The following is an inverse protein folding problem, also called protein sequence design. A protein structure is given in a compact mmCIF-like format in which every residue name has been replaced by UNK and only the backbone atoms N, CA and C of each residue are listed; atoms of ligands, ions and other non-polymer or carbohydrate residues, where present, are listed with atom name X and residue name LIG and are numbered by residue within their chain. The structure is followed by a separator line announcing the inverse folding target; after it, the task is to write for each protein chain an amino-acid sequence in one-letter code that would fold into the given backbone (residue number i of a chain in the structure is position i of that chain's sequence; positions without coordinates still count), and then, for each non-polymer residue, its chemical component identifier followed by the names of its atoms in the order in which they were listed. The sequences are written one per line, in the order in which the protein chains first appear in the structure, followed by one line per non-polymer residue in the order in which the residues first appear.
data_IF_958400255437
#
_entry.id   IF_958400255437
#
_cell.length_a   1.000
_cell.length_b   1.000
_cell.length_c   1.000
_cell.angle_alpha   90.00
_cell.angle_beta   90.00
_cell.angle_gamma   90.00
#
_symmetry.space_group_name_H-M   'P 1'
#
loop_
_entity.id
_entity.type
_entity.pdbx_description
1 polymer ?
#
# COMPACT_ATOMS: atom_id res chain seq x y z
N UNK A 1 -19.56 -17.40 13.09
CA UNK A 1 -19.62 -18.88 12.18
C UNK A 1 -20.93 -19.28 11.90
N UNK A 2 -21.35 -20.08 10.83
CA UNK A 2 -22.21 -20.55 10.70
C UNK A 2 -22.17 -21.83 11.10
N UNK A 3 -22.84 -22.28 11.74
CA UNK A 3 -23.01 -23.99 11.84
C UNK A 3 -24.20 -23.90 11.39
N UNK A 4 -23.94 -25.52 11.02
CA UNK A 4 -25.12 -26.19 10.25
C UNK A 4 -25.71 -27.32 11.25
N UNK A 5 -27.12 -27.45 11.32
CA UNK A 5 -27.76 -28.30 12.16
C UNK A 5 -28.89 -29.29 11.30
N UNK A 6 -29.19 -30.53 11.37
CA UNK A 6 -30.09 -30.84 11.02
C UNK A 6 -30.85 -30.93 11.11
N UNK A 7 -32.15 -30.69 9.99
CA UNK A 7 -33.44 -30.62 10.52
C UNK A 7 -34.41 -31.40 11.47
N UNK A 8 -33.97 -32.66 11.74
CA UNK A 8 -35.01 -33.18 12.07
C UNK A 8 -34.55 -33.15 14.10
N UNK A 9 -33.02 -33.42 14.53
CA UNK A 9 -32.77 -33.27 15.51
C UNK A 9 -31.78 -31.95 16.14
N UNK A 10 -31.90 -31.41 15.24
CA UNK A 10 -30.72 -29.64 15.79
C UNK A 10 -29.41 -30.24 15.97
N UNK A 11 -29.03 -31.55 15.58
CA UNK A 11 -27.24 -31.85 16.44
C UNK A 11 -26.65 -30.90 15.40
N UNK A 12 -25.12 -30.36 15.44
CA UNK A 12 -24.64 -29.63 14.51
C UNK A 12 -24.06 -30.40 13.67
N UNK A 13 -24.13 -30.46 12.58
CA UNK A 13 -23.34 -31.50 11.71
C UNK A 13 -21.51 -31.07 11.52
N UNK A 14 -20.61 -32.04 12.21
CA UNK A 14 -19.53 -31.86 11.95
C UNK A 14 -18.53 -31.63 10.55
N UNK A 15 -17.83 -30.45 10.90
CA UNK A 15 -16.46 -30.04 9.74
C UNK A 15 -15.68 -31.03 9.74
N UNK A 16 -15.37 -31.34 8.64
CA UNK A 16 -14.33 -32.59 8.11
C UNK A 16 -14.91 -33.99 8.12
N UNK A 17 -16.25 -34.58 9.12
CA UNK A 17 -16.82 -35.48 8.93
C UNK A 17 -18.05 -36.38 8.11
N UNK A 18 -18.81 -34.70 7.82
CA UNK A 18 -20.34 -34.75 7.38
C UNK A 18 -20.35 -33.69 6.69
N UNK A 19 -19.25 -32.73 6.05
CA UNK A 19 -19.02 -31.78 4.97
C UNK A 19 -17.74 -31.38 5.26
N UNK A 20 -17.04 -30.89 3.83
CA UNK A 20 -16.44 -29.78 3.81
C UNK A 20 -17.19 -28.65 3.19
N UNK A 21 -16.03 -27.74 3.78
CA UNK A 21 -16.30 -26.07 3.86
C UNK A 21 -15.11 -25.66 2.78
N UNK A 22 -15.53 -25.42 0.69
CA UNK A 22 -15.14 -24.26 0.46
C UNK A 22 -15.49 -23.27 0.38
N UNK A 23 -14.19 -22.29 0.59
CA UNK A 23 -14.53 -20.99 0.78
C UNK A 23 -13.69 -20.39 -0.87
N UNK A 24 -14.49 -20.12 -1.80
CA UNK A 24 -13.82 -19.82 -2.94
C UNK A 24 -12.75 -18.95 -3.12
N UNK A 25 -13.49 -17.49 -2.27
CA UNK A 25 -12.05 -16.46 -2.16
C UNK A 25 -10.98 -17.15 -1.62
N UNK A 26 -10.75 -17.88 -0.84
CA UNK A 26 -9.74 -18.49 -0.09
C UNK A 26 -8.83 -19.09 -1.17
N UNK A 27 -9.72 -20.07 -1.86
CA UNK A 27 -8.82 -20.81 -3.28
C UNK A 27 -8.60 -20.23 -4.25
N UNK A 28 -9.60 -19.18 -4.38
CA UNK A 28 -9.10 -18.21 -5.66
C UNK A 28 -7.54 -17.21 -5.60
N UNK A 29 -7.83 -16.80 -4.45
CA UNK A 29 -5.99 -16.49 -3.86
C UNK A 29 -5.23 -17.20 -3.68
N UNK A 30 -5.58 -18.01 -3.37
CA UNK A 30 -4.17 -19.20 -3.26
C UNK A 30 -3.32 -19.32 -5.04
N UNK A 31 -4.59 -19.47 -6.47
CA UNK A 31 -4.47 -19.88 -7.16
C UNK A 31 -4.67 -18.62 -8.16
N UNK A 32 -3.40 -17.85 -8.34
CA UNK A 32 -3.93 -16.23 -8.72
C UNK A 32 -3.80 -16.44 -10.44
N UNK A 33 -3.27 -17.47 -11.20
CA UNK A 33 -3.52 -17.24 -12.68
C UNK A 33 -5.21 -18.64 -12.96
N UNK A 34 -5.16 -18.89 -11.84
CA UNK A 34 -6.86 -19.15 -12.04
C UNK A 34 -7.57 -18.14 -12.17
N UNK A 35 -7.59 -17.21 -11.55
CA UNK A 35 -8.39 -15.98 -11.00
C UNK A 35 -8.32 -15.15 -12.17
N UNK A 36 -7.35 -15.08 -12.21
CA UNK A 36 -6.78 -14.21 -13.85
C UNK A 36 -7.81 -14.52 -15.23
N UNK A 37 -7.48 -15.76 -15.06
CA UNK A 37 -8.39 -16.37 -16.31
C UNK A 37 -10.07 -16.32 -15.97
N UNK A 38 -10.37 -16.44 -14.97
CA UNK A 38 -11.86 -16.58 -14.85
C UNK A 38 -12.24 -15.06 -15.07
N UNK A 39 -11.53 -14.40 -14.20
CA UNK A 39 -12.10 -12.46 -14.02
C UNK A 39 -11.99 -12.14 -15.76
N UNK A 40 -11.17 -12.60 -16.56
CA UNK A 40 -10.77 -12.26 -17.92
C UNK A 40 -12.38 -12.68 -18.69
N UNK A 41 -12.31 -13.82 -18.70
CA UNK A 41 -13.43 -15.02 -19.57
C UNK A 41 -14.41 -14.17 -18.69
N UNK A 42 -15.10 -13.63 -17.24
CA UNK A 42 -16.12 -13.31 -17.04
C UNK A 42 -16.25 -11.62 -17.27
N UNK A 43 -15.32 -11.17 -17.44
CA UNK A 43 -15.46 -9.20 -18.10
C UNK A 43 -15.81 -9.72 -19.40
N UNK A 44 -14.98 -10.29 -20.37
CA UNK A 44 -15.32 -10.50 -21.73
C UNK A 44 -17.01 -11.11 -21.95
N UNK A 45 -17.70 -12.51 -21.07
CA UNK A 45 -18.61 -12.61 -21.19
C UNK A 45 -19.68 -11.39 -20.97
N UNK A 46 -19.42 -10.33 -19.81
CA UNK A 46 -20.63 -9.64 -19.66
C UNK A 46 -20.61 -8.03 -20.83
N UNK A 47 -19.12 -7.46 -21.29
CA UNK A 47 -19.12 -6.98 -22.61
C UNK A 47 -19.57 -7.61 -23.22
N UNK A 48 -19.69 -8.36 -24.19
CA UNK A 48 -20.83 -9.21 -25.12
C UNK A 48 -22.25 -9.07 -24.82
N UNK A 49 -22.60 -9.19 -23.38
CA UNK A 49 -23.77 -9.51 -23.04
C UNK A 49 -24.44 -7.92 -23.57
N UNK A 50 -23.35 -6.81 -23.06
CA UNK A 50 -24.35 -5.38 -23.02
C UNK A 50 -23.87 -4.71 -24.48
N UNK A 51 -23.24 -5.49 -25.50
CA UNK A 51 -23.26 -5.19 -27.01
C UNK A 51 -21.60 -5.03 -27.43
N UNK A 52 -20.25 -5.24 -26.67
CA UNK A 52 -18.92 -4.63 -26.90
C UNK A 52 -18.54 -6.04 -27.22
N UNK A 53 -19.36 -6.61 -28.46
CA UNK A 53 -19.06 -8.02 -28.44
C UNK A 53 -17.61 -7.80 -29.42
N UNK A 54 -16.62 -7.16 -30.47
CA UNK A 54 -15.74 -6.54 -30.57
C UNK A 54 -14.59 -6.85 -29.72
N UNK A 55 -15.01 -5.98 -28.47
CA UNK A 55 -13.68 -6.16 -26.91
C UNK A 55 -14.09 -7.58 -26.65
N UNK A 56 -15.02 -8.21 -26.44
CA UNK A 56 -14.99 -9.69 -25.53
C UNK A 56 -14.12 -11.05 -26.63
N UNK A 57 -13.75 -10.53 -27.77
CA UNK A 57 -13.26 -11.27 -28.51
C UNK A 57 -12.02 -10.82 -28.94
N UNK A 58 -11.34 -9.83 -28.08
CA UNK A 58 -9.99 -9.37 -27.93
C UNK A 58 -9.64 -9.70 -26.10
N UNK A 59 -8.39 -9.64 -25.86
CA UNK A 59 -7.75 -9.46 -24.66
C UNK A 59 -8.21 -8.31 -24.26
N UNK A 60 -8.64 -7.74 -22.41
CA UNK A 60 -8.87 -7.03 -22.33
C UNK A 60 -8.10 -5.35 -22.12
N UNK A 61 -6.61 -6.02 -22.01
CA UNK A 61 -5.77 -5.54 -21.70
C UNK A 61 -5.65 -4.05 -22.21
N UNK A 62 -5.64 -4.20 -24.08
CA UNK A 62 -5.56 -3.06 -25.05
C UNK A 62 -6.57 -1.85 -24.35
N UNK A 63 -7.80 -2.04 -23.53
CA UNK A 63 -8.79 -1.17 -23.64
C UNK A 63 -8.49 -0.19 -22.32
N UNK A 64 -7.27 -0.36 -21.19
CA UNK A 64 -6.52 0.22 -20.00
C UNK A 64 -5.19 0.46 -20.60
N UNK A 65 -5.22 1.92 -20.23
CA UNK A 65 -3.99 2.93 -20.42
C UNK A 65 -2.92 1.83 -19.30
N UNK A 66 -1.58 1.27 -19.76
CA UNK A 66 -0.92 0.76 -18.71
C UNK A 66 0.10 1.69 -18.38
N UNK A 67 0.50 2.12 -17.00
CA UNK A 67 1.66 2.14 -16.66
C UNK A 67 2.71 1.55 -16.88
N UNK A 68 4.05 2.07 -17.80
CA UNK A 68 4.85 1.36 -18.28
C UNK A 68 6.06 0.72 -17.47
N UNK A 69 5.52 -0.95 -16.87
CA UNK A 69 6.23 -1.27 -15.77
C UNK A 69 7.77 -1.66 -15.98
N UNK A 70 7.62 -1.41 -17.07
CA UNK A 70 9.71 -1.35 -17.44
C UNK A 70 10.68 -0.47 -17.16
N UNK A 71 9.98 1.17 -17.71
CA UNK A 71 10.89 1.97 -17.48
C UNK A 71 9.73 2.88 -16.83
N UNK A 72 8.59 2.68 -16.11
CA UNK A 72 7.98 3.19 -14.93
C UNK A 72 8.02 4.37 -14.56
N UNK A 73 9.70 4.04 -13.54
CA UNK A 73 10.00 5.30 -12.63
C UNK A 73 11.01 5.83 -13.61
N UNK A 74 11.36 5.82 -14.45
CA UNK A 74 11.92 6.62 -15.75
C UNK A 74 10.78 7.69 -16.28
N UNK A 75 9.02 7.26 -16.64
CA UNK A 75 8.35 7.68 -17.17
C UNK A 75 7.43 8.65 -16.22
N UNK A 76 7.99 8.21 -15.13
CA UNK A 76 6.91 8.66 -13.76
C UNK A 76 7.04 10.30 -13.88
N UNK A 77 8.46 11.06 -13.89
CA UNK A 77 8.26 12.70 -14.45
C UNK A 77 7.40 13.42 -15.35
N UNK A 78 6.30 12.46 -16.49
CA UNK A 78 5.63 12.82 -17.04
C UNK A 78 4.29 12.99 -16.12
N UNK A 79 4.21 12.57 -15.17
CA UNK A 79 3.09 12.41 -13.96
C UNK A 79 3.52 13.69 -13.05
N UNK A 80 4.13 14.18 -12.76
CA UNK A 80 4.84 14.99 -11.73
C UNK A 80 4.36 16.45 -12.19
N UNK A 81 4.39 17.87 -11.71
CA UNK A 81 4.58 18.61 -11.71
C UNK A 81 5.67 19.15 -12.29
N UNK A 82 5.65 20.04 -13.65
CA UNK A 82 7.34 20.40 -14.01
C UNK A 82 7.93 21.11 -12.66
N UNK A 83 9.41 21.18 -12.61
CA UNK A 83 9.93 21.74 -11.78
C UNK A 83 9.65 23.11 -12.03
N UNK A 84 9.94 24.06 -10.71
CA UNK A 84 9.86 25.73 -10.80
C UNK A 84 12.06 25.68 -10.56
N UNK A 85 11.77 26.92 -11.80
CA UNK A 85 13.79 26.91 -11.53
C UNK A 85 13.76 27.70 -10.28
N UNK A 86 15.41 27.19 -10.00
CA UNK A 86 15.58 27.59 -8.91
C UNK A 86 14.93 26.93 -7.35
N UNK A 87 14.16 26.44 -7.48
CA UNK A 87 14.05 25.72 -6.00
C UNK A 87 13.70 24.06 -6.27
N UNK A 88 14.82 24.13 -5.25
CA UNK A 88 14.46 22.68 -4.65
C UNK A 88 13.41 21.66 -4.50
N UNK A 89 13.70 20.49 -4.82
CA UNK A 89 12.84 19.73 -5.06
C UNK A 89 12.17 19.32 -3.56
N UNK A 90 11.27 18.92 -3.00
CA UNK A 90 10.18 19.26 -1.84
C UNK A 90 10.87 17.79 -1.07
N UNK A 91 11.15 17.09 -1.49
CA UNK A 91 12.26 15.91 -0.69
C UNK A 91 13.34 16.30 0.21
N UNK A 92 14.11 17.17 -0.80
CA UNK A 92 15.36 17.29 -0.95
C UNK A 92 15.09 19.09 0.10
N UNK A 93 14.41 19.93 0.42
CA UNK A 93 13.86 20.17 1.25
C UNK A 93 13.50 19.88 2.91
N UNK A 94 13.04 18.88 2.91
CA UNK A 94 12.84 18.30 3.99
C UNK A 94 13.98 17.71 4.18
N UNK A 95 15.06 17.27 3.78
CA UNK A 95 16.28 16.61 3.73
C UNK A 95 16.89 17.61 4.41
N UNK A 96 17.06 18.99 3.69
CA UNK A 96 17.95 20.19 4.22
C UNK A 96 17.65 20.64 5.85
N UNK A 97 16.13 20.72 5.99
CA UNK A 97 15.62 20.77 7.16
C UNK A 97 16.10 20.05 8.43
N UNK A 98 16.07 18.79 8.17
CA UNK A 98 15.95 17.28 8.83
C UNK A 98 17.70 17.71 9.12
N UNK A 99 18.73 17.96 8.17
CA UNK A 99 20.52 17.79 8.29
C UNK A 99 20.91 19.57 9.16
N UNK A 100 20.23 20.38 9.12
CA UNK A 100 20.54 21.00 9.96
C UNK A 100 19.78 21.02 10.97
N UNK A 101 18.92 20.76 11.66
CA UNK A 101 17.58 20.41 12.67
C UNK A 101 18.75 19.40 13.44
N UNK A 102 19.37 18.10 12.97
CA UNK A 102 19.73 16.81 13.56
C UNK A 102 21.21 16.70 13.72
N UNK A 103 21.98 17.36 12.87
CA UNK A 103 23.42 17.46 12.54
C UNK A 103 24.15 18.61 12.53
N UNK A 104 23.10 20.01 13.02
CA UNK A 104 23.48 20.87 12.77
C UNK A 104 24.41 21.37 12.16
N UNK A 105 24.23 20.94 10.87
CA UNK A 105 25.26 21.88 9.85
C UNK A 105 24.82 22.96 9.26
N UNK A 106 26.14 23.03 8.48
CA UNK A 106 25.78 24.80 8.18
C UNK A 106 25.50 25.02 6.50
N UNK A 107 24.84 25.83 6.27
CA UNK A 107 24.34 26.40 4.99
C UNK A 107 25.25 25.42 3.73
N UNK A 108 26.35 25.85 3.44
CA UNK A 108 27.55 25.15 2.67
C UNK A 108 27.40 23.97 2.42
N UNK A 109 27.57 23.02 3.38
CA UNK A 109 27.82 21.93 3.78
C UNK A 109 26.50 20.91 3.34
N UNK A 110 25.17 21.19 3.98
CA UNK A 110 23.76 21.08 3.38
C UNK A 110 23.68 21.27 1.87
N UNK A 111 23.84 22.27 1.57
CA UNK A 111 24.17 22.55 -0.02
C UNK A 111 25.18 21.07 -0.93
N UNK A 112 26.18 21.39 -0.46
CA UNK A 112 27.25 19.99 -0.87
C UNK A 112 26.64 18.73 -0.77
N UNK A 113 25.74 18.60 0.31
CA UNK A 113 25.18 17.21 0.43
C UNK A 113 23.97 16.95 -0.70
N UNK A 114 23.10 17.94 -0.80
CA UNK A 114 21.85 18.48 -1.75
C UNK A 114 22.30 17.80 -3.28
N UNK A 115 23.04 18.76 -3.84
CA UNK A 115 23.81 18.49 -4.87
C UNK A 115 24.30 17.25 -5.28
N UNK A 116 25.58 16.51 -4.35
CA UNK A 116 25.78 15.10 -4.36
C UNK A 116 24.52 14.35 -4.51
N UNK A 117 23.36 14.38 -3.86
CA UNK A 117 22.48 13.43 -4.56
C UNK A 117 21.24 13.94 -5.72
N UNK A 118 21.59 15.02 -6.07
CA UNK A 118 20.87 15.58 -7.82
C UNK A 118 21.13 14.51 -8.62
N UNK A 119 20.48 14.06 -9.24
CA UNK A 119 20.66 13.09 -10.22
C UNK A 119 19.43 13.79 -11.53
N UNK A 120 19.80 14.82 -12.70
CA UNK A 120 19.27 15.89 -13.69
C UNK A 120 18.54 14.92 -14.29
N UNK A 121 17.56 15.47 -14.72
CA UNK A 121 16.73 14.75 -15.26
C UNK A 121 15.40 13.12 -14.83
N UNK A 122 16.13 13.13 -13.61
CA UNK A 122 15.65 11.59 -13.00
C UNK A 122 14.90 11.85 -11.92
N UNK A 123 13.67 12.24 -11.34
CA UNK A 123 13.31 12.54 -9.89
C UNK A 123 13.66 11.34 -9.30
N UNK A 124 12.48 10.31 -9.92
CA UNK A 124 12.80 9.02 -9.27
C UNK A 124 13.84 8.62 -8.63
N UNK A 125 15.10 8.17 -9.07
CA UNK A 125 16.46 8.04 -8.71
C UNK A 125 16.86 9.22 -7.85
N UNK A 126 16.73 10.35 -7.85
CA UNK A 126 16.89 11.51 -6.77
C UNK A 126 16.04 11.42 -5.78
N UNK A 127 15.16 11.11 -5.62
CA UNK A 127 14.22 10.59 -4.39
C UNK A 127 14.80 9.34 -3.44
N UNK A 128 15.10 8.24 -4.85
CA UNK A 128 15.39 7.24 -3.70
C UNK A 128 16.82 6.96 -3.50
N UNK A 129 17.64 7.79 -3.87
CA UNK A 129 19.18 8.23 -3.20
C UNK A 129 18.96 8.61 -1.88
N UNK A 130 17.47 10.00 -2.02
CA UNK A 130 17.41 10.53 -0.81
C UNK A 130 17.13 9.70 0.26
N UNK A 131 15.96 8.63 -0.09
CA UNK A 131 15.83 8.04 0.28
C UNK A 131 16.73 6.71 0.80
N UNK A 132 17.75 6.57 0.62
CA UNK A 132 18.92 5.46 0.57
C UNK A 132 19.64 6.47 1.20
N UNK A 133 19.99 7.63 1.51
CA UNK A 133 21.00 8.43 2.21
C UNK A 133 20.53 8.95 3.69
N UNK A 134 18.83 8.78 3.42
CA UNK A 134 17.75 8.55 5.24
C UNK A 134 17.98 7.35 5.41
N UNK A 135 18.38 6.24 5.13
CA UNK A 135 18.61 5.05 5.05
C UNK A 135 19.89 4.84 6.08
N UNK A 136 20.40 5.25 5.73
CA UNK A 136 21.82 5.20 6.07
C UNK A 136 22.36 6.09 6.94
N UNK A 137 21.42 7.06 7.08
CA UNK A 137 21.95 7.74 7.93
C UNK A 137 22.66 8.70 8.82
N UNK A 138 23.93 9.56 8.64
CA UNK A 138 25.29 9.53 8.85
C UNK A 138 25.32 10.10 10.71
N UNK A 139 26.11 8.80 11.11
CA UNK A 139 26.35 9.17 12.36
C UNK A 139 27.42 10.38 13.09
N UNK A 140 27.89 11.12 12.57
CA UNK A 140 28.37 12.15 12.37
C UNK A 140 27.95 13.06 11.46
N UNK A 141 28.75 14.86 11.35
CA UNK A 141 28.81 15.19 10.46
C UNK A 141 29.84 15.34 9.65
N UNK A 142 30.50 14.99 9.40
CA UNK A 142 32.01 14.42 8.72
C UNK A 142 31.77 13.57 8.02
N UNK A 143 30.84 12.32 8.12
CA UNK A 143 30.68 11.47 7.15
C UNK A 143 29.11 11.80 6.56
N UNK A 144 28.96 12.65 6.68
CA UNK A 144 27.49 13.19 6.09
C UNK A 144 27.68 13.77 4.56
N UNK A 145 28.99 14.44 4.22
CA UNK A 145 29.30 14.33 2.66
C UNK A 145 29.43 13.62 1.80
N UNK A 146 30.60 12.45 2.69
CA UNK A 146 31.23 11.36 2.38
C UNK A 146 30.06 10.49 1.36
N UNK A 147 29.02 10.29 2.78
CA UNK A 147 27.70 9.17 1.99
C UNK A 147 26.93 9.92 1.18
N UNK A 148 26.60 11.17 1.34
CA UNK A 148 25.70 11.65 -0.05
C UNK A 148 26.75 11.86 -1.57
N UNK A 149 27.87 11.58 -1.36
CA UNK A 149 28.75 11.23 -2.52
C UNK A 149 28.50 10.37 -2.87
N UNK A 150 28.95 9.05 -2.50
CA UNK A 150 28.89 7.57 -2.71
C UNK A 150 27.24 7.34 -2.93
N UNK A 151 26.36 7.98 -2.00
CA UNK A 151 24.64 7.36 -2.36
C UNK A 151 24.70 7.70 -4.33
N UNK A 152 24.60 9.19 -4.10
CA UNK A 152 24.76 10.29 -5.73
C UNK A 152 25.35 9.20 -6.55
N UNK A 153 26.50 9.17 -6.66
CA UNK A 153 27.42 8.55 -7.34
C UNK A 153 26.83 7.03 -7.77
N UNK A 154 26.18 6.04 -7.30
CA UNK A 154 25.36 4.89 -6.90
C UNK A 154 23.94 5.24 -8.08
N UNK A 155 23.45 6.03 -7.78
CA UNK A 155 22.10 7.05 -8.47
C UNK A 155 22.50 7.35 -9.81
N UNK A 156 23.72 8.09 -9.86
CA UNK A 156 24.14 8.50 -11.64
C UNK A 156 24.57 7.30 -12.47
N UNK A 157 25.03 6.37 -11.54
CA UNK A 157 25.85 5.03 -12.23
C UNK A 157 24.69 4.14 -12.64
N UNK A 158 23.31 4.06 -11.97
CA UNK A 158 22.12 3.73 -12.40
C UNK A 158 21.32 4.44 -13.72
N UNK A 159 21.29 5.70 -13.80
CA UNK A 159 20.78 7.06 -14.63
C UNK A 159 21.57 6.28 -15.70
N UNK A 160 22.77 6.42 -15.81
CA UNK A 160 23.93 5.95 -17.54
C UNK A 160 23.66 4.13 -17.29
N UNK A 161 22.94 3.43 -16.83
CA UNK A 161 23.04 1.90 -17.51
C UNK A 161 24.14 1.19 -16.59
N UNK A 162 25.06 1.77 -15.48
CA UNK A 162 25.69 0.84 -14.99
C UNK A 162 25.13 0.07 -13.83
N UNK A 163 24.55 -1.38 -13.60
CA UNK A 163 24.22 -2.03 -12.84
C UNK A 163 25.04 -2.40 -11.53
N UNK A 164 26.26 -2.86 -11.89
CA UNK A 164 27.20 -2.61 -10.87
C UNK A 164 27.96 -1.95 -9.76
N UNK A 165 28.00 -0.91 -10.39
CA UNK A 165 28.39 0.37 -9.49
C UNK A 165 27.37 1.02 -9.04
N UNK A 166 26.01 1.03 -9.27
CA UNK A 166 24.86 1.22 -8.39
C UNK A 166 24.10 -0.40 -7.68
N UNK A 167 24.93 -0.95 -7.78
CA UNK A 167 24.23 -2.57 -6.89
C UNK A 167 23.56 -1.95 -5.77
N UNK A 168 23.87 -1.61 -4.65
CA UNK A 168 23.37 -1.32 -3.58
C UNK A 168 21.89 -0.24 -3.60
N UNK A 169 22.02 0.89 -4.54
CA UNK A 169 21.00 1.48 -4.56
C UNK A 169 19.92 0.62 -5.68
N UNK A 170 20.49 -0.20 -6.43
CA UNK A 170 19.31 -0.91 -7.42
C UNK A 170 18.27 -2.08 -6.28
N UNK A 171 19.41 -2.89 -5.14
CA UNK A 171 19.09 -3.63 -4.72
C UNK A 171 17.74 -2.92 -3.42
N UNK A 172 18.34 -1.75 -3.23
CA UNK A 172 17.06 -0.74 -2.64
C UNK A 172 15.73 -0.86 -3.25
N UNK A 173 15.58 0.15 -4.56
CA UNK A 173 15.19 0.18 -5.71
C UNK A 173 13.80 -1.36 -5.58
N UNK A 174 14.36 -2.27 -5.91
CA UNK A 174 13.84 -3.42 -6.07
C UNK A 174 13.02 -4.09 -4.91
N UNK A 175 13.07 -3.57 -3.61
CA UNK A 175 12.56 -3.97 -2.37
C UNK A 175 11.56 -2.87 -1.92
N UNK A 176 11.94 -1.22 -2.51
CA UNK A 176 11.25 -0.19 -2.17
C UNK A 176 10.75 0.54 -3.34
N UNK A 177 10.66 0.34 -4.29
CA UNK A 177 10.34 1.01 -5.03
C UNK A 177 8.95 1.42 -5.07
N UNK A 178 7.71 0.54 -5.03
CA UNK A 178 6.32 1.18 -4.24
C UNK A 178 6.22 1.89 -3.73
N UNK A 179 7.33 2.18 -2.52
CA UNK A 179 6.98 3.36 -0.97
C UNK A 179 7.76 4.68 -2.08
N UNK A 180 8.80 4.18 -2.41
CA UNK A 180 9.90 5.53 -3.08
C UNK A 180 8.51 6.43 -3.96
N UNK A 181 7.40 5.58 -4.62
CA UNK A 181 7.06 6.46 -5.86
C UNK A 181 5.61 6.99 -5.08
N UNK A 182 5.41 6.41 -3.63
CA UNK A 182 4.16 6.66 -3.00
C UNK A 182 4.72 8.07 -2.22
N UNK A 183 5.81 8.17 -1.69
CA UNK A 183 6.59 9.29 -1.27
C UNK A 183 6.74 10.01 -2.08
N UNK A 184 7.22 9.92 -3.51
CA UNK A 184 7.61 10.72 -4.65
C UNK A 184 5.92 11.70 -4.76
N UNK A 185 5.21 11.00 -5.19
CA UNK A 185 3.93 11.30 -5.15
C UNK A 185 3.25 12.27 -4.52
N UNK A 186 3.42 11.71 -3.06
CA UNK A 186 2.92 12.99 -1.60
C UNK A 186 3.88 13.93 -2.01
N UNK A 187 5.19 13.81 -1.57
CA UNK A 187 6.10 15.10 -1.74
C UNK A 187 5.23 16.34 -2.71
N UNK A 188 4.86 15.78 -3.97
CA UNK A 188 4.35 16.37 -4.77
C UNK A 188 2.42 17.56 -4.61
N UNK A 189 2.18 16.77 -3.51
CA UNK A 189 1.09 16.90 -3.46
C UNK A 189 0.06 15.92 -4.45
N UNK A 190 0.15 14.68 -4.88
CA UNK A 190 0.02 14.25 -6.01
C UNK A 190 -0.77 12.79 -5.51
N UNK A 191 -1.90 12.33 -5.78
CA UNK A 191 -2.05 10.59 -5.23
C UNK A 191 -1.25 9.44 -6.36
N UNK A 192 -0.93 8.70 -6.12
CA UNK A 192 -0.41 7.38 -6.89
C UNK A 192 -1.47 6.90 -7.58
N UNK A 193 -1.14 6.87 -9.07
CA UNK A 193 -2.07 6.51 -10.08
C UNK A 193 -2.31 4.85 -9.87
N UNK A 194 -3.03 4.20 -10.20
CA UNK A 194 -3.44 3.09 -10.51
C UNK A 194 -3.90 2.63 -11.75
N UNK A 195 -2.84 1.76 -12.88
CA UNK A 195 -4.04 1.46 -13.93
C UNK A 195 -3.13 -0.02 -14.46
N UNK A 196 -3.69 0.04 -15.71
CA UNK A 196 -3.57 -1.32 -15.80
C UNK A 196 -4.88 -2.49 -15.35
N UNK A 197 -5.37 -3.69 -16.39
CA UNK A 197 -6.42 -4.60 -15.86
C UNK A 197 -5.45 -5.16 -15.21
N UNK A 198 -4.64 -5.99 -14.93
CA UNK A 198 -3.83 -6.55 -14.00
C UNK A 198 -3.71 -5.96 -12.76
N UNK A 199 -3.40 -4.73 -12.02
CA UNK A 199 -3.71 -3.66 -10.87
C UNK A 199 -5.27 -4.18 -10.55
N UNK A 200 -5.93 -4.19 -11.37
CA UNK A 200 -7.72 -4.33 -11.55
C UNK A 200 -7.88 -5.78 -10.57
N UNK A 201 -7.19 -7.03 -11.24
CA UNK A 201 -7.29 -8.11 -10.56
C UNK A 201 -6.44 -8.12 -8.85
N UNK A 202 -5.21 -7.71 -9.05
CA UNK A 202 -4.71 -7.93 -7.94
C UNK A 202 -5.46 -6.83 -6.26
N UNK A 203 -6.04 -5.87 -6.87
CA UNK A 203 -6.81 -4.86 -5.99
C UNK A 203 -8.30 -6.13 -5.51
N UNK A 204 -8.37 -6.36 -6.32
CA UNK A 204 -9.89 -7.78 -6.11
C UNK A 204 -9.04 -8.73 -5.48
N UNK A 205 -8.27 -9.36 -5.74
CA UNK A 205 -7.68 -10.12 -4.09
C UNK A 205 -8.23 -11.61 -4.46
N UNK A 206 -9.04 -12.02 -5.75
CA UNK A 206 -10.06 -13.25 -5.42
C UNK A 206 -11.36 -12.98 -5.18
N UNK A 207 -11.30 -12.20 -5.00
CA UNK A 207 -12.85 -11.44 -4.65
C UNK A 207 -13.69 -10.71 -5.79
N UNK A 208 -14.47 -11.92 -6.64
CA UNK A 208 -14.82 -10.77 -8.00
C UNK A 208 -15.76 -9.60 -8.00
N UNK A 209 -16.89 -10.01 -6.94
CA UNK A 209 -17.31 -8.47 -6.68
C UNK A 209 -16.53 -7.53 -6.71
N UNK A 210 -15.57 -7.38 -6.01
CA UNK A 210 -14.59 -6.09 -5.78
C UNK A 210 -13.98 -5.59 -7.55
N UNK A 211 -13.12 -6.77 -8.29
CA UNK A 211 -13.00 -6.51 -9.33
C UNK A 211 -14.30 -5.57 -10.16
N UNK A 212 -15.58 -6.20 -10.16
CA UNK A 212 -16.93 -5.58 -10.39
C UNK A 212 -17.04 -4.47 -10.27
N UNK A 213 -17.13 -4.03 -8.92
CA UNK A 213 -17.29 -2.91 -8.65
C UNK A 213 -16.43 -1.69 -9.14
N UNK A 214 -14.67 -2.25 -9.30
CA UNK A 214 -13.54 -1.14 -9.71
C UNK A 214 -14.36 -1.04 -11.11
N UNK A 215 -14.09 -1.73 -11.66
CA UNK A 215 -14.24 -2.38 -13.56
C UNK A 215 -16.09 -0.92 -13.40
N UNK A 216 -16.99 -1.10 -12.83
CA UNK A 216 -17.94 -0.35 -13.00
C UNK A 216 -17.85 1.39 -12.82
N UNK A 217 -17.10 1.72 -11.70
CA UNK A 217 -16.71 2.76 -11.53
C UNK A 217 -15.57 3.60 -12.37
N UNK A 218 -14.56 2.63 -12.74
CA UNK A 218 -13.65 3.10 -13.84
C UNK A 218 -14.73 3.27 -14.97
N UNK A 219 -15.24 2.49 -15.61
CA UNK A 219 -16.36 2.97 -16.45
C UNK A 219 -16.95 4.04 -16.59
N UNK A 220 -17.77 4.53 -15.27
CA UNK A 220 -18.53 5.74 -15.49
C UNK A 220 -17.67 6.87 -15.17
N UNK A 221 -16.40 6.89 -14.63
CA UNK A 221 -15.25 7.79 -14.51
C UNK A 221 -15.09 8.11 -16.25
N UNK A 222 -14.52 7.00 -16.97
CA UNK A 222 -14.59 7.00 -18.62
C UNK A 222 -15.01 7.75 -19.66
N UNK A 223 -16.68 7.22 -19.19
CA UNK A 223 -17.65 7.97 -20.05
C UNK A 223 -17.70 8.91 -19.29
N UNK A 224 -17.79 9.79 -18.40
CA UNK A 224 -17.55 11.08 -18.51
C UNK A 224 -16.57 12.06 -18.64
N UNK A 225 -15.70 11.34 -18.84
CA UNK A 225 -14.55 12.09 -19.05
C UNK A 225 -14.64 12.30 -20.87
N UNK A 226 -15.52 11.44 -21.30
CA UNK A 226 -15.97 11.79 -22.76
C UNK A 226 -14.88 10.91 -23.65
N UNK A 227 -14.72 9.50 -23.08
CA UNK A 227 -13.85 8.98 -23.21
C UNK A 227 -15.33 7.71 -24.15
N UNK A 228 -14.50 6.63 -24.97
CA UNK A 228 -15.41 5.75 -25.20
C UNK A 228 -14.71 4.34 -24.89
N UNK A 229 -14.77 3.32 -23.69
CA UNK A 229 -14.14 2.42 -23.00
C UNK A 229 -14.32 1.38 -24.26
N UNK A 230 -13.80 0.76 -24.53
CA UNK A 230 -14.46 -0.60 -25.14
C UNK A 230 -14.96 -0.48 -26.49
N UNK A 231 -15.17 0.38 -27.42
CA UNK A 231 -15.80 0.92 -28.56
C UNK A 231 -14.28 1.17 -29.62
N UNK A 232 -13.34 2.46 -29.24
CA UNK A 232 -12.46 2.78 -29.98
C UNK A 232 -11.74 3.41 -29.43
N UNK A 233 -11.78 3.70 -27.92
CA UNK A 233 -11.31 4.39 -26.91
C UNK A 233 -10.56 3.64 -26.02
N UNK A 234 -9.10 3.97 -25.74
CA UNK A 234 -8.06 3.54 -24.19
C UNK A 234 -8.87 4.07 -22.95
N UNK A 235 -9.10 3.27 -21.78
CA UNK A 235 -9.53 4.42 -20.43
C UNK A 235 -8.33 4.47 -20.15
N UNK A 236 -8.22 6.00 -19.87
CA UNK A 236 -7.30 6.79 -18.93
C UNK A 236 -6.68 6.35 -17.67
N UNK A 237 -5.15 6.62 -17.73
CA UNK A 237 -4.61 6.44 -16.65
C UNK A 237 -5.70 7.07 -15.42
N UNK A 238 -6.44 8.52 -15.97
CA UNK A 238 -6.56 8.93 -14.43
C UNK A 238 -8.14 8.54 -14.71
N UNK A 239 -9.15 8.27 -15.59
CA UNK A 239 -10.12 7.47 -15.44
C UNK A 239 -10.21 6.32 -14.53
N UNK A 240 -8.74 5.46 -15.08
CA UNK A 240 -8.80 4.22 -13.47
C UNK A 240 -8.73 4.32 -12.44
N UNK A 241 -7.51 5.52 -12.07
CA UNK A 241 -7.12 5.87 -10.78
C UNK A 241 -8.31 6.64 -10.12
N UNK A 242 -9.37 7.73 -10.33
CA UNK A 242 -10.38 7.88 -9.93
C UNK A 242 -10.95 7.11 -9.24
N UNK A 243 -11.83 6.09 -10.69
CA UNK A 243 -12.46 4.97 -10.61
C UNK A 243 -12.29 4.14 -8.80
N UNK A 244 -10.87 3.45 -9.22
CA UNK A 244 -10.46 3.01 -7.93
C UNK A 244 -10.69 3.36 -7.16
N UNK A 245 -10.40 4.54 -6.50
CA UNK A 245 -10.80 5.04 -5.42
C UNK A 245 -11.97 5.49 -5.06
N UNK A 246 -13.03 5.95 -6.09
CA UNK A 246 -14.34 5.73 -6.15
C UNK A 246 -14.51 4.25 -5.52
N UNK A 247 -14.63 3.18 -6.05
CA UNK A 247 -14.86 1.93 -5.44
C UNK A 247 -14.30 1.64 -4.28
N UNK A 248 -13.22 1.55 -4.03
CA UNK A 248 -12.47 1.89 -2.32
C UNK A 248 -13.61 2.93 -1.66
N UNK A 249 -14.23 4.26 -2.00
CA UNK A 249 -15.17 4.84 -1.00
C UNK A 249 -16.21 4.20 -0.73
N UNK A 250 -17.12 3.48 -1.92
CA UNK A 250 -18.00 2.88 -1.96
C UNK A 250 -18.24 1.82 -1.16
N UNK A 251 -16.82 0.51 -1.24
CA UNK A 251 -17.09 -0.19 -0.58
C UNK A 251 -16.96 0.03 0.95
N UNK A 252 -16.35 1.08 1.06
CA UNK A 252 -16.05 1.34 3.05
C UNK A 252 -16.84 1.95 3.37
N UNK A 253 -17.64 2.80 2.38
CA UNK A 253 -19.64 3.43 2.98
C UNK A 253 -20.51 2.28 3.02
N UNK A 254 -20.64 1.42 1.90
CA UNK A 254 -21.79 0.64 1.77
C UNK A 254 -21.26 -0.89 2.78
N UNK A 255 -20.30 -1.26 2.80
CA UNK A 255 -19.76 -2.55 4.18
C UNK A 255 -19.99 -1.66 5.09
N UNK A 256 -21.25 -1.60 5.91
CA UNK A 256 -21.80 -1.39 7.34
C UNK A 256 -21.81 -2.37 8.34
N UNK A 257 -21.01 -2.88 8.85
CA UNK A 257 -22.06 -4.41 9.61
C UNK A 257 -23.08 -3.93 10.12
N UNK A 258 -24.12 -4.45 10.52
CA UNK A 258 -25.08 -3.90 11.30
C UNK A 258 -24.78 -4.16 12.95
N UNK A 259 -23.94 -4.51 13.29
CA UNK A 259 -23.87 -4.18 14.82
C UNK A 259 -21.87 -3.50 14.74
N UNK A 260 -21.66 -3.21 15.61
CA UNK A 260 -20.54 -2.21 15.82
C UNK A 260 -19.64 -2.01 14.72
N UNK A 261 -20.44 -1.66 13.44
CA UNK A 261 -19.78 -1.12 12.53
C UNK A 261 -18.78 0.07 13.02
N UNK A 262 -19.01 1.25 13.45
CA UNK A 262 -18.10 2.19 14.07
C UNK A 262 -17.35 1.79 14.47
N UNK A 263 -17.36 0.80 15.66
CA UNK A 263 -15.86 0.45 15.93
C UNK A 263 -14.90 -0.44 15.23
N UNK A 264 -15.21 -0.86 13.87
CA UNK A 264 -14.56 -1.78 13.12
C UNK A 264 -13.97 -1.32 12.22
N UNK A 265 -14.87 -0.33 11.38
CA UNK A 265 -14.48 1.06 11.16
C UNK A 265 -13.25 1.84 11.35
N UNK A 266 -13.32 2.39 12.60
CA UNK A 266 -12.31 2.76 13.49
C UNK A 266 -11.09 2.11 13.78
N UNK A 267 -11.37 0.83 13.92
CA UNK A 267 -9.93 -0.29 14.28
C UNK A 267 -9.48 -0.22 12.96
N UNK A 268 -10.22 -0.41 11.89
CA UNK A 268 -9.43 -0.63 10.15
C UNK A 268 -8.93 0.83 9.62
N UNK A 269 -9.66 1.61 10.11
CA UNK A 269 -8.68 3.12 9.78
C UNK A 269 -7.16 3.30 10.65
N UNK A 270 -7.43 2.75 12.02
CA UNK A 270 -6.35 3.22 12.65
C UNK A 270 -5.29 2.14 12.02
N UNK A 271 -5.29 0.66 11.50
CA UNK A 271 -4.66 -0.45 10.91
C UNK A 271 -3.82 0.80 9.63
N UNK A 272 -4.90 1.25 8.94
CA UNK A 272 -4.70 1.77 7.75
C UNK A 272 -3.78 3.02 7.89
N UNK A 273 -4.13 3.74 8.64
CA UNK A 273 -3.42 5.28 9.21
C UNK A 273 -2.22 4.81 9.58
N UNK A 274 -1.89 3.51 10.04
CA UNK A 274 -0.34 3.29 10.56
C UNK A 274 0.25 2.61 9.56
N UNK A 275 -0.11 1.87 8.39
CA UNK A 275 0.55 1.43 7.78
C UNK A 275 1.09 2.72 6.61
N UNK A 276 0.33 3.65 6.76
CA UNK A 276 0.22 4.72 5.51
C UNK A 276 1.38 5.72 6.01
N UNK A 277 1.22 5.86 7.34
CA UNK A 277 1.70 6.97 8.00
C UNK A 277 4.02 6.01 8.10
N UNK A 278 3.75 4.65 8.17
CA UNK A 278 5.07 4.06 7.83
C UNK A 278 5.28 4.18 6.46
N UNK A 279 4.66 3.66 5.40
CA UNK A 279 5.24 4.16 3.94
C UNK A 279 5.49 5.03 3.61
N UNK A 280 5.13 6.28 4.29
CA UNK A 280 5.17 7.92 3.76
C UNK A 280 6.82 8.03 4.88
N UNK A 281 6.84 7.64 5.76
CA UNK A 281 8.12 7.96 6.71
C UNK A 281 9.67 7.88 6.07
N UNK A 282 10.11 8.83 6.43
CA UNK A 282 11.64 9.16 6.03
C UNK A 282 12.81 7.62 5.92
N UNK A 283 12.50 6.64 6.48
CA UNK A 283 12.60 5.51 6.54
C UNK A 283 11.88 4.42 6.95
N UNK A 284 11.01 4.35 6.15
CA UNK A 284 10.02 2.53 6.67
C UNK A 284 10.91 1.56 6.88
N UNK A 285 10.23 0.76 8.03
CA UNK A 285 10.39 -0.26 8.81
C UNK A 285 10.87 -1.44 7.63
N UNK A 286 9.67 -1.44 6.73
CA UNK A 286 9.02 -2.51 6.12
C UNK A 286 8.79 -2.12 4.73
N UNK A 287 8.93 -2.74 3.45
CA UNK A 287 8.48 -2.10 2.50
C UNK A 287 7.09 -2.77 2.39
N UNK A 288 6.20 -2.17 0.84
CA UNK A 288 5.17 -2.54 0.68
C UNK A 288 4.48 -2.95 2.02
N UNK A 289 4.33 -2.02 2.97
CA UNK A 289 3.28 -2.89 4.26
C UNK A 289 2.16 -2.59 4.01
N UNK A 290 1.41 -3.59 3.94
CA UNK A 290 -0.17 -3.63 4.25
C UNK A 290 -0.51 -4.98 5.03
N UNK A 291 0.28 -5.36 6.06
CA UNK A 291 0.35 -6.82 6.37
C UNK A 291 0.37 -6.72 8.14
N UNK A 292 0.31 -7.05 9.26
CA UNK A 292 0.64 -7.07 10.38
C UNK A 292 0.38 -8.88 10.92
N UNK A 293 1.12 -9.02 11.61
CA UNK A 293 0.72 -9.76 12.90
C UNK A 293 0.38 -9.69 14.16
N UNK A 294 -0.18 -10.54 14.60
CA UNK A 294 -0.86 -10.12 16.13
C UNK A 294 -1.10 -11.83 17.35
N UNK A 295 -0.69 -11.71 18.09
CA UNK A 295 -0.81 -13.03 19.37
C UNK A 295 -2.25 -12.77 19.72
N UNK A 296 -3.19 -13.91 19.17
CA UNK A 296 -4.28 -13.74 19.21
C UNK A 296 -5.00 -13.88 20.33
N UNK A 297 -3.92 -14.81 21.61
CA UNK A 297 -4.25 -15.53 22.78
C UNK A 297 -4.05 -14.16 24.24
N UNK A 298 -3.45 -12.98 23.35
CA UNK A 298 -3.23 -11.73 24.26
C UNK A 298 -3.95 -10.76 24.17
N UNK A 299 -5.25 -10.72 22.89
CA UNK A 299 -6.04 -9.71 23.00
C UNK A 299 -7.22 -10.44 23.81
N UNK A 300 -8.08 -8.95 24.44
CA UNK A 300 -9.05 -8.38 24.47
C UNK A 300 -10.17 -9.86 23.66
N UNK A 301 -11.38 -9.89 24.38
CA UNK A 301 -12.68 -10.34 23.66
C UNK A 301 -13.31 -10.03 22.44
N UNK A 302 -13.20 -8.13 23.11
CA UNK A 302 -13.43 -7.45 21.73
C UNK A 302 -12.89 -7.06 21.16
N UNK A 303 -11.50 -7.12 21.45
CA UNK A 303 -10.62 -7.21 19.86
C UNK A 303 -11.02 -8.27 19.11
N UNK A 304 -10.62 -9.68 19.77
CA UNK A 304 -10.32 -10.86 19.01
C UNK A 304 -12.18 -10.84 17.97
N UNK A 305 -13.37 -9.94 18.66
CA UNK A 305 -14.74 -9.97 17.79
C UNK A 305 -14.55 -9.18 16.68
N UNK A 306 -13.75 -7.68 16.81
CA UNK A 306 -13.40 -7.05 15.80
C UNK A 306 -12.61 -7.14 14.83
N UNK A 307 -11.71 -7.96 15.19
CA UNK A 307 -11.02 -8.70 13.61
C UNK A 307 -12.02 -9.50 13.15
N UNK A 308 -12.42 -10.39 13.81
CA UNK A 308 -13.72 -11.40 13.19
C UNK A 308 -14.67 -10.61 12.33
N UNK A 309 -14.93 -9.47 12.47
CA UNK A 309 -15.82 -8.54 11.74
C UNK A 309 -15.40 -8.31 10.96
N UNK A 310 -14.48 -7.62 11.20
CA UNK A 310 -13.70 -6.72 10.06
C UNK A 310 -13.44 -8.13 8.74
N UNK A 311 -12.92 -9.15 9.27
CA UNK A 311 -12.27 -10.55 8.54
C UNK A 311 -13.71 -11.21 7.37
N UNK A 312 -14.89 -11.01 8.23
CA UNK A 312 -16.12 -11.05 7.68
C UNK A 312 -16.55 -10.55 6.28
N UNK A 313 -16.37 -9.21 6.39
CA UNK A 313 -16.61 -7.66 5.89
C UNK A 313 -14.91 -7.56 4.68
N UNK A 314 -14.35 -8.16 4.90
CA UNK A 314 -13.41 -7.98 3.50
C UNK A 314 -12.58 -6.93 4.43
N UNK A 315 -12.70 -6.41 5.17
CA UNK A 315 -12.01 -5.11 5.76
C UNK A 315 -10.49 -5.59 5.96
N UNK A 316 -10.31 -6.68 6.33
CA UNK A 316 -9.49 -7.14 6.66
C UNK A 316 -9.31 -9.33 5.78
N UNK A 317 -8.29 -9.18 5.80
CA UNK A 317 -8.07 -11.05 5.32
C UNK A 317 -7.18 -11.54 6.05
N UNK A 318 -7.60 -12.70 6.52
CA UNK A 318 -6.67 -13.52 7.65
C UNK A 318 -6.21 -14.33 6.59
N UNK A 319 -4.74 -14.57 6.70
CA UNK A 319 -3.58 -15.21 5.64
C UNK A 319 -3.67 -16.75 6.26
N UNK A 320 -3.68 -17.74 5.70
CA UNK A 320 -3.28 -18.70 6.32
C UNK A 320 -2.07 -19.59 7.03
N UNK A 321 -1.06 -18.97 6.34
CA UNK A 321 0.39 -19.01 6.85
C UNK A 321 0.37 -17.75 8.13
N UNK A 322 0.19 -18.28 9.14
CA UNK A 322 1.00 -17.91 10.24
C UNK A 322 2.46 -17.40 10.36
N UNK A 323 2.76 -16.38 11.37
CA UNK A 323 4.25 -15.73 11.40
C UNK A 323 4.69 -16.81 12.49
N UNK A 324 5.68 -17.10 12.38
CA UNK A 324 6.25 -17.44 13.99
C UNK A 324 7.16 -16.29 14.77
N UNK A 325 6.39 -16.37 15.80
CA UNK A 325 6.89 -15.20 16.49
C UNK A 325 8.38 -15.90 16.78
N UNK A 326 9.57 -14.78 16.72
CA UNK A 326 11.07 -14.86 17.01
C UNK A 326 11.40 -15.75 18.20
N UNK A 327 10.86 -14.85 19.06
CA UNK A 327 10.78 -14.80 20.70
C UNK A 327 10.43 -15.92 21.84
N UNK A 328 9.26 -16.02 20.77
CA UNK A 328 8.16 -17.52 21.74
C UNK A 328 7.77 -18.48 21.14
N UNK A 329 8.29 -19.10 19.73
CA UNK A 329 8.51 -19.66 19.16
C UNK A 329 6.68 -20.09 18.66
N UNK A 330 5.49 -19.07 18.88
CA UNK A 330 4.27 -19.27 18.84
C UNK A 330 3.82 -18.31 17.21
N UNK A 331 3.12 -19.59 16.86
CA UNK A 331 2.54 -19.00 15.53
C UNK A 331 1.21 -17.66 15.57
N UNK A 332 1.53 -16.54 15.47
CA UNK A 332 0.59 -15.85 15.54
C UNK A 332 0.03 -15.27 14.32
N UNK A 333 -1.29 -14.79 14.31
CA UNK A 333 -2.54 -14.35 13.57
C UNK A 333 -1.84 -13.31 12.46
N UNK A 334 -1.44 -13.67 11.28
CA UNK A 334 -1.39 -12.55 10.17
C UNK A 334 -2.47 -12.00 9.48
N UNK A 335 -2.59 -10.85 9.33
CA UNK A 335 -3.82 -9.99 8.63
C UNK A 335 -3.50 -9.36 7.29
N UNK A 336 -3.82 -9.12 6.72
CA UNK A 336 -3.69 -8.06 5.27
C UNK A 336 -5.64 -7.32 5.24
N UNK A 337 -4.46 -5.75 5.31
CA UNK A 337 -5.52 -5.04 4.56
C UNK A 337 -6.35 -5.39 3.69
N UNK A 338 -7.63 -5.46 3.17
CA UNK A 338 -8.25 -6.02 2.12
C UNK A 338 -7.83 -5.04 0.84
N UNK A 339 -7.37 -5.30 0.50
CA UNK A 339 -6.65 -4.65 -1.01
C UNK A 339 -6.94 -3.89 -2.00
N UNK A 340 -8.88 -3.86 -1.79
CA UNK A 340 -10.18 -2.80 -2.07
C UNK A 340 -10.23 -1.66 -1.49
N UNK A 341 -9.57 -1.37 -0.30
CA UNK A 341 -9.09 -0.83 0.64
C UNK A 341 -7.97 -0.02 0.75
N UNK A 342 -7.14 -0.55 -0.13
CA UNK A 342 -5.21 0.41 -0.64
C UNK A 342 -5.45 1.86 -0.94
N UNK A 343 -6.61 2.28 -2.24
CA UNK A 343 -6.38 3.28 -2.34
C UNK A 343 -7.34 4.09 -1.79
N UNK A 344 -7.51 3.59 -0.77
CA UNK A 344 -8.31 4.85 -0.15
C UNK A 344 -7.28 5.49 0.91
N UNK A 345 -6.12 4.63 1.39
CA UNK A 345 -5.63 5.54 2.15
C UNK A 345 -3.94 5.76 1.89
N UNK A 346 -3.56 4.90 0.47
CA UNK A 346 -2.19 5.00 -0.40
C UNK A 346 -1.35 4.12 0.62
N UNK A 347 -1.85 2.94 0.84
CA UNK A 347 -1.44 1.43 1.73
C UNK A 347 -1.18 0.64 -0.08
N UNK A 348 0.38 -0.28 0.03
CA UNK A 348 0.53 -1.05 -1.02
C UNK A 348 -0.64 -2.00 -0.91
N UNK A 349 -0.90 -2.28 -2.58
CA UNK A 349 -1.77 -3.12 -3.04
C UNK A 349 -1.50 -4.64 -3.04
N UNK A 350 0.44 -4.61 -2.64
CA UNK A 350 1.44 -5.74 -2.79
C UNK A 350 1.32 -5.63 -1.57
N UNK A 351 1.69 -7.27 -1.12
CA UNK A 351 2.23 -8.16 -0.02
C UNK A 351 3.74 -8.08 -0.08
N UNK A 352 4.16 -7.62 0.59
CA UNK A 352 5.70 -7.58 0.95
C UNK A 352 6.22 -7.82 2.79
N UNK A 353 5.97 -6.32 3.05
CA UNK A 353 6.20 -6.08 4.27
C UNK A 353 5.35 -6.54 5.59
N UNK A 354 5.51 -7.43 6.74
CA UNK A 354 4.42 -7.27 7.53
C UNK A 354 5.31 -7.02 8.70
N UNK A 355 4.37 -5.76 9.57
CA UNK A 355 4.85 -5.65 10.95
C UNK A 355 4.67 -6.58 12.53
N UNK A 356 4.84 -6.51 13.38
CA UNK A 356 4.34 -7.16 14.65
C UNK A 356 3.71 -5.97 15.19
N UNK A 357 1.79 -6.64 15.90
CA UNK A 357 1.14 -5.46 16.68
C UNK A 357 1.61 -6.20 17.69
N UNK A 358 2.15 -5.20 18.82
CA UNK A 358 1.92 -5.54 19.69
C UNK A 358 0.64 -5.66 20.49
N UNK A 359 0.43 -6.36 21.67
CA UNK A 359 -0.84 -6.96 22.19
C UNK A 359 -1.52 -5.18 22.89
N UNK A 360 -0.79 -4.45 23.35
CA UNK A 360 -1.45 -3.02 23.73
C UNK A 360 -1.35 -2.25 22.58
N UNK A 361 -1.29 -2.28 21.80
CA UNK A 361 -1.09 -1.47 20.52
C UNK A 361 -2.55 -1.96 19.86
N UNK A 362 -2.12 -3.35 19.55
CA UNK A 362 -3.47 -4.13 18.87
C UNK A 362 -4.63 -4.12 19.24
N UNK A 363 -5.14 -3.75 21.02
CA UNK A 363 -5.89 -3.76 21.92
C UNK A 363 -6.42 -2.22 21.43
N UNK A 364 -5.62 -1.41 21.58
CA UNK A 364 -6.00 -0.22 21.76
C UNK A 364 -6.48 0.51 19.86
N UNK A 365 -6.25 -0.41 19.14
CA UNK A 365 -6.65 -0.26 17.70
C UNK A 365 -8.01 -0.96 18.00
N UNK A 366 -8.20 -2.22 18.55
CA UNK A 366 -9.21 -2.57 18.11
C UNK A 366 -10.71 -3.02 19.29
N UNK A 367 -10.32 -2.49 20.25
CA UNK A 367 -11.45 -2.39 21.34
C UNK A 367 -11.48 -0.89 22.01
N UNK A 368 -12.44 -0.29 22.01
CA UNK A 368 -12.87 0.80 22.39
C UNK A 368 -12.39 1.30 24.07
N UNK A 369 -12.31 0.01 24.64
CA UNK A 369 -12.03 0.68 26.04
C UNK A 369 -10.90 0.66 26.48
N UNK A 370 -10.00 0.28 25.38
CA UNK A 370 -8.05 0.57 25.11
C UNK A 370 -8.30 1.74 24.48
N UNK A 371 -8.94 2.60 24.08
CA UNK A 371 -8.56 3.57 22.77
C UNK A 371 -8.32 4.56 23.61
N UNK A 372 -8.17 5.04 24.63
CA UNK A 372 -7.69 6.06 25.66
C UNK A 372 -6.08 6.16 25.06
N UNK A 373 -5.44 4.93 25.38
CA UNK A 373 -3.97 4.62 24.95
C UNK A 373 -3.39 4.88 23.85
N UNK A 374 -4.43 4.71 22.27
CA UNK A 374 -3.76 4.77 21.41
C UNK A 374 -2.75 6.06 20.69
N UNK A 375 -2.96 7.21 21.08
CA UNK A 375 -1.85 8.78 20.50
C UNK A 375 -0.87 7.83 20.98
N UNK A 376 -0.44 7.57 22.37
CA UNK A 376 0.84 7.46 23.12
C UNK A 376 1.59 6.23 22.63
N UNK A 377 0.63 4.94 22.14
CA UNK A 377 1.16 3.87 21.70
C UNK A 377 1.64 3.65 20.16
N UNK A 378 1.07 4.97 19.36
CA UNK A 378 1.00 4.84 18.18
C UNK A 378 2.44 6.02 18.17
N UNK A 379 2.40 6.99 19.03
CA UNK A 379 3.62 7.96 18.89
C UNK A 379 4.96 6.99 19.35
N UNK A 380 4.52 6.25 20.16
CA UNK A 380 5.97 5.42 20.74
C UNK A 380 6.56 4.90 19.39
N UNK A 381 5.97 4.14 18.84
CA UNK A 381 6.11 3.23 17.65
C UNK A 381 6.66 3.99 16.35
N UNK A 382 5.69 5.08 16.49
CA UNK A 382 6.29 6.08 15.10
C UNK A 382 7.57 7.23 15.19
N UNK A 383 7.77 7.20 16.52
CA UNK A 383 9.06 8.01 16.97
C UNK A 383 10.32 8.01 15.98
N UNK A 384 10.34 6.70 16.09
CA UNK A 384 12.12 5.80 15.70
C UNK A 384 12.24 6.06 13.41
N UNK A 385 10.53 6.47 13.18
CA UNK A 385 10.51 6.04 11.34
C UNK A 385 10.78 7.17 11.54
N UNK A 386 10.04 8.99 12.06
CA UNK A 386 10.24 9.62 11.65
C UNK A 386 10.51 10.63 11.88
N UNK A 387 12.16 10.38 12.70
CA UNK A 387 13.20 11.22 12.71
C UNK A 387 14.23 10.54 13.42
N UNK A 388 15.58 10.66 12.82
CA UNK A 388 16.44 9.76 12.99
C UNK A 388 16.75 10.24 14.20
N UNK A 389 17.20 11.17 14.78
CA UNK A 389 17.49 12.01 16.29
C UNK A 389 15.71 11.15 17.49
N UNK A 390 14.75 11.00 17.07
CA UNK A 390 13.16 10.91 17.69
C UNK A 390 12.88 12.23 18.47
N UNK A 391 13.05 13.00 17.59
CA UNK A 391 12.11 14.50 18.01
C UNK A 391 11.47 14.49 17.30
N UNK A 392 10.05 14.90 18.03
CA UNK A 392 8.92 15.05 17.96
C UNK A 392 8.16 14.74 16.69
N UNK A 393 7.35 13.80 16.80
CA UNK A 393 5.80 13.39 15.40
C UNK A 393 5.20 14.77 15.82
N UNK A 394 4.42 15.50 15.08
CA UNK A 394 3.55 16.20 14.66
C UNK A 394 2.00 15.51 15.43
N UNK A 395 1.82 16.47 16.29
CA UNK A 395 0.39 15.82 17.33
C UNK A 395 -0.61 15.27 16.60
N UNK A 396 -1.20 15.56 15.20
CA UNK A 396 -2.07 14.20 15.08
C UNK A 396 -1.87 13.62 13.21
N UNK A 397 -1.43 12.41 13.77
CA UNK A 397 -1.57 11.69 12.91
C UNK A 397 -2.15 11.66 11.38
N UNK A 398 -3.27 12.14 11.52
CA UNK A 398 -4.39 12.41 10.13
C UNK A 398 -3.71 13.70 9.86
N UNK A 399 -2.84 14.26 9.99
CA UNK A 399 -1.76 15.41 8.68
C UNK A 399 -1.26 15.17 8.04
N UNK A 400 -0.59 13.65 8.18
CA UNK A 400 0.54 13.35 6.97
C UNK A 400 -0.20 12.80 5.87
#
# INVERSE_FOLDING_TARGET
MKTFETTGSGEPIRRGAEYERVVLDELLREQPEQYDGLVRSLVAKRLERVGYAAAAQTTIDPYFEELDNRDYWRSVDRHLPKPKENQLAPYHRKLATDLKSNLELDEPTVTAIIDALQVPKHRFLEKAATFQYRKLWPANSDDAVSLAFEVGSQARALDQGDREAGSNLANLISYFSSDILAQLFHDYARRLPYAGFDTMVELSQGITRNLLVNLKHIFRRSRFAGEEPFISGVISIKSQSDGVRDGASWFWEDAQPPSGGLQVRDAVESIAVLFRTIRLSHSPSECALCAFSVPLEALSENSRRTLSVAENWSYLVKLQEGRRNKNNKRIDALYQLGPMLAPRWEVSEHRRGTIELQHDLANAMLDPDHRAELPTLMKKRLTRLISPSGSDLPANPRLI
#
